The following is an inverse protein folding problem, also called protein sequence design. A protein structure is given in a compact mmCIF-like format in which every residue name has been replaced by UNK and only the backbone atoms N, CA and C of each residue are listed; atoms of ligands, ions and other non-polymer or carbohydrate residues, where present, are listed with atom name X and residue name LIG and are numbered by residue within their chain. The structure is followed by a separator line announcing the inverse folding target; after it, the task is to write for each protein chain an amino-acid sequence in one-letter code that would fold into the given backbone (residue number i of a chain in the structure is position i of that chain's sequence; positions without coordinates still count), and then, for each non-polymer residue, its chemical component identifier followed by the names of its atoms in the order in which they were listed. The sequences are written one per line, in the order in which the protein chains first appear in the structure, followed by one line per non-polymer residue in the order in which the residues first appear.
data_IF_199668437893
#
_entry.id   IF_199668437893
#
_cell.length_a   1.000
_cell.length_b   1.000
_cell.length_c   1.000
_cell.angle_alpha   90.00
_cell.angle_beta   90.00
_cell.angle_gamma   90.00
#
_symmetry.space_group_name_H-M   'P 1'
#
loop_
_entity.id
_entity.type
_entity.pdbx_description
1 polymer ?
#
# COMPACT_ATOMS: atom_id res chain seq x y z
N UNK A 1 -17.25 -14.59 -8.21
CA UNK A 1 -16.80 -14.04 -8.34
C UNK A 1 -15.98 -13.70 -8.39
N UNK A 2 -15.72 -13.45 -8.49
CA UNK A 2 -15.18 -13.22 -8.32
C UNK A 2 -14.13 -12.32 -8.68
N UNK A 3 -14.17 -11.90 -8.83
CA UNK A 3 -13.40 -11.33 -9.08
C UNK A 3 -12.65 -10.85 -9.12
N UNK A 4 -12.47 -10.22 -8.73
CA UNK A 4 -11.74 -9.91 -8.59
C UNK A 4 -11.32 -9.31 -9.53
N UNK A 5 -10.54 -9.35 -9.79
CA UNK A 5 -9.78 -10.07 -10.60
C UNK A 5 -9.70 -8.74 -11.27
N UNK A 6 -11.02 -7.89 -11.67
CA UNK A 6 -11.01 -6.55 -12.11
C UNK A 6 -9.95 -5.75 -11.04
N UNK A 7 -9.60 -5.96 -10.25
CA UNK A 7 -9.37 -4.92 -9.19
C UNK A 7 -7.90 -4.84 -9.97
N UNK A 8 -7.26 -4.38 -10.49
CA UNK A 8 -5.83 -4.16 -10.83
C UNK A 8 -5.10 -3.74 -9.55
N UNK A 9 -4.86 -4.11 -8.72
CA UNK A 9 -3.69 -4.27 -7.98
C UNK A 9 -2.93 -4.68 -7.92
N UNK A 10 -1.87 -4.45 -6.90
CA UNK A 10 -0.80 -5.80 -7.28
C UNK A 10 -1.20 -6.99 -6.77
N UNK A 11 -0.20 -8.02 -7.55
CA UNK A 11 -0.31 -9.13 -7.05
C UNK A 11 -0.96 -9.72 -6.09
N UNK A 12 0.04 -9.51 -4.87
CA UNK A 12 0.16 -9.64 -3.95
C UNK A 12 -0.29 -8.30 -2.68
N UNK A 13 -1.20 -8.25 -2.51
CA UNK A 13 -2.27 -7.11 -1.40
C UNK A 13 -1.48 -7.27 -0.49
N UNK A 14 -0.37 -8.35 0.18
CA UNK A 14 -0.04 -7.72 1.41
C UNK A 14 1.14 -7.59 1.41
N UNK A 15 1.91 -7.27 0.45
CA UNK A 15 3.23 -6.56 0.42
C UNK A 15 3.26 -5.47 -0.58
N UNK A 16 3.80 -4.48 0.40
CA UNK A 16 3.93 -3.06 -0.62
C UNK A 16 4.94 -2.97 -1.52
N UNK A 17 4.75 -3.24 -2.33
CA UNK A 17 6.19 -2.72 -3.29
C UNK A 17 6.99 -1.37 -3.65
N UNK A 18 7.57 -0.53 -2.95
CA UNK A 18 7.56 0.93 -2.93
C UNK A 18 8.66 1.00 -4.33
N UNK A 19 9.44 -0.01 -4.96
CA UNK A 19 10.45 0.20 -6.21
C UNK A 19 9.44 -0.03 -7.87
N UNK A 20 8.47 -0.05 -7.28
CA UNK A 20 7.55 -0.15 -8.32
C UNK A 20 6.34 0.96 -8.65
N UNK A 21 6.33 1.61 -9.93
CA UNK A 21 5.96 3.19 -9.98
C UNK A 21 4.43 2.62 -9.73
N UNK A 22 4.15 1.76 -10.38
CA UNK A 22 2.53 1.48 -10.61
C UNK A 22 1.90 1.02 -9.34
N UNK A 23 3.22 0.46 -8.40
CA UNK A 23 2.18 -0.02 -7.02
C UNK A 23 2.61 0.88 -6.23
N UNK A 24 3.31 2.20 -6.25
CA UNK A 24 3.02 3.73 -5.38
C UNK A 24 2.09 4.08 -5.47
N UNK A 25 1.54 4.35 -6.94
CA UNK A 25 0.39 4.41 -7.16
C UNK A 25 -1.02 4.41 -6.36
N UNK A 26 -1.03 3.09 -6.54
CA UNK A 26 -1.96 2.55 -6.40
C UNK A 26 -2.30 2.31 -4.92
N UNK A 27 -0.81 2.44 -3.96
CA UNK A 27 -1.13 2.23 -2.14
C UNK A 27 -1.54 3.62 -2.43
N UNK A 28 -0.99 4.83 -2.64
CA UNK A 28 -1.01 6.46 -2.30
C UNK A 28 -2.61 6.66 -2.57
N UNK A 29 -3.33 6.19 -3.38
CA UNK A 29 -4.37 6.42 -3.70
C UNK A 29 -4.99 5.65 -2.78
N UNK A 30 -4.88 4.46 -2.70
CA UNK A 30 -5.95 3.56 -2.09
C UNK A 30 -5.66 4.06 -0.57
N UNK A 31 -4.79 4.27 0.20
CA UNK A 31 -4.22 4.48 1.41
C UNK A 31 -4.81 6.36 1.75
N UNK A 32 -4.66 6.57 0.47
CA UNK A 32 -4.87 8.21 0.78
C UNK A 32 -4.02 9.04 1.29
N UNK A 33 -2.81 8.57 0.99
CA UNK A 33 -1.35 9.44 1.34
C UNK A 33 -0.45 9.87 0.31
N UNK A 34 0.05 10.42 0.62
CA UNK A 34 1.30 11.19 -0.31
C UNK A 34 2.67 9.78 -0.51
N UNK A 35 3.09 9.80 -1.80
CA UNK A 35 4.38 9.15 -1.39
C UNK A 35 5.16 9.27 -0.47
N UNK A 36 5.73 10.15 -0.26
CA UNK A 36 6.83 10.76 1.20
C UNK A 36 5.73 10.39 2.37
N UNK A 37 4.84 9.97 2.50
CA UNK A 37 4.33 9.36 3.64
C UNK A 37 4.25 7.90 3.86
N UNK A 38 3.97 6.97 2.42
CA UNK A 38 4.13 6.05 1.99
C UNK A 38 5.34 5.71 2.39
N UNK A 39 6.52 6.33 1.97
CA UNK A 39 7.56 5.59 1.94
C UNK A 39 8.15 5.85 3.68
N UNK A 40 7.79 6.71 4.43
CA UNK A 40 7.68 7.16 5.81
C UNK A 40 7.47 5.88 6.60
N UNK A 41 5.95 5.70 6.08
CA UNK A 41 5.38 4.42 6.59
C UNK A 41 6.25 2.80 6.49
N UNK A 42 6.57 2.73 5.32
CA UNK A 42 7.17 1.46 4.95
C UNK A 42 8.74 1.46 5.67
N UNK A 43 9.34 2.32 6.11
CA UNK A 43 10.61 3.03 6.91
C UNK A 43 10.01 2.28 8.35
N UNK A 44 9.18 2.80 8.99
CA UNK A 44 8.89 2.65 10.08
C UNK A 44 7.95 1.57 10.51
N UNK A 45 7.25 0.50 9.70
CA UNK A 45 6.69 -0.79 9.71
C UNK A 45 6.83 -1.39 9.01
N UNK A 46 7.38 -1.15 8.01
CA UNK A 46 7.74 -2.32 6.70
C UNK A 46 6.83 -2.42 5.66
N UNK A 47 6.86 -3.28 4.70
CA UNK A 47 6.48 -3.60 3.60
C UNK A 47 4.98 -4.06 3.84
N UNK A 48 4.93 -4.38 5.23
CA UNK A 48 3.46 -5.14 5.19
C UNK A 48 2.08 -4.10 4.87
N UNK A 49 1.31 -4.80 4.35
CA UNK A 49 0.19 -3.54 4.21
C UNK A 49 -0.82 -3.30 5.05
N UNK A 50 -0.72 -4.49 5.47
CA UNK A 50 -1.44 -4.51 7.02
C UNK A 50 -0.97 -3.79 8.03
N UNK A 51 -0.16 -3.64 7.81
CA UNK A 51 0.86 -2.65 9.16
C UNK A 51 0.60 -1.25 8.82
N UNK A 52 0.93 -1.14 7.38
CA UNK A 52 1.04 -0.05 7.15
C UNK A 52 -0.72 0.86 7.06
N UNK A 53 -1.82 -0.09 7.34
CA UNK A 53 -2.91 0.89 7.27
C UNK A 53 -2.76 0.59 9.39
N UNK A 54 -2.79 -0.34 9.73
CA UNK A 54 -2.81 -0.32 10.91
C UNK A 54 -2.22 1.21 11.48
N UNK A 55 -1.14 1.28 11.21
CA UNK A 55 -0.49 2.32 11.53
C UNK A 55 -1.42 3.41 11.23
N UNK A 56 -1.78 3.94 10.16
CA UNK A 56 -2.66 4.96 9.38
C UNK A 56 -3.88 5.21 10.23
N UNK A 57 -4.42 4.07 10.87
CA UNK A 57 -5.76 4.10 11.60
C UNK A 57 -5.56 4.61 13.15
N UNK A 58 -4.19 4.28 13.64
CA UNK A 58 -3.76 4.49 15.20
C UNK A 58 -3.41 6.61 14.92
N UNK A 59 -3.97 7.05 15.62
CA UNK A 59 -4.05 8.08 15.84
C UNK A 59 -3.24 8.69 16.76
#
# INVERSE_FOLDING_TARGET
MANDLSKRGPRDRSRININEEREMRYWTEELGITRDRLLLLVKQVGISAERVRAQLEKR
#
